data_IF_014325654278
#
_entry.id   IF_014325654278
#
_cell.length_a   1.000
_cell.length_b   1.000
_cell.length_c   1.000
_cell.angle_alpha   90.00
_cell.angle_beta   90.00
_cell.angle_gamma   90.00
#
_symmetry.space_group_name_H-M   'P 1'
#
loop_
_entity.id
_entity.type
_entity.pdbx_description
1 polymer ?
#
# COMPACT_ATOMS: atom_id res chain seq x y z
N UNK A 1 -27.79 -64.34 34.54
CA UNK A 1 -26.99 -64.31 33.31
C UNK A 1 -27.48 -63.24 32.72
N UNK A 2 -26.05 -62.46 32.71
CA UNK A 2 -25.68 -61.26 32.08
C UNK A 2 -24.62 -61.47 31.40
N UNK A 3 -24.78 -61.58 30.04
CA UNK A 3 -23.66 -61.18 28.78
C UNK A 3 -22.75 -59.97 28.78
N UNK A 4 -21.81 -60.39 28.62
CA UNK A 4 -20.67 -59.43 27.89
C UNK A 4 -20.40 -58.92 26.43
N UNK A 5 -19.88 -58.07 26.17
CA UNK A 5 -19.17 -57.66 25.36
C UNK A 5 -18.25 -57.07 25.35
N UNK A 6 -16.60 -57.43 25.24
CA UNK A 6 -15.66 -56.36 25.03
C UNK A 6 -14.81 -56.55 23.30
N UNK A 7 -14.33 -55.55 23.26
CA UNK A 7 -13.79 -55.76 21.59
C UNK A 7 -12.55 -55.24 21.77
N UNK A 8 -11.14 -55.79 21.03
CA UNK A 8 -9.86 -55.51 21.14
C UNK A 8 -9.30 -54.44 20.51
N UNK A 9 -7.97 -53.96 20.97
CA UNK A 9 -7.01 -53.14 19.37
C UNK A 9 -6.09 -53.85 19.39
N UNK A 10 -5.92 -54.06 18.54
CA UNK A 10 -4.50 -54.62 17.59
C UNK A 10 -3.72 -53.67 16.59
N UNK A 11 -2.10 -53.81 17.15
CA UNK A 11 -0.83 -53.34 16.86
C UNK A 11 -0.44 -53.74 15.23
N UNK A 12 0.83 -52.55 14.78
CA UNK A 12 1.66 -52.71 14.03
C UNK A 12 1.19 -51.78 12.98
N UNK A 13 2.31 -51.16 12.19
CA UNK A 13 3.80 -51.63 12.23
C UNK A 13 4.77 -50.05 11.84
N UNK A 14 6.17 -50.07 12.05
CA UNK A 14 7.19 -48.96 11.85
C UNK A 14 7.53 -49.22 10.39
N UNK A 15 7.85 -48.48 10.33
CA UNK A 15 8.68 -47.57 8.85
C UNK A 15 9.35 -46.64 8.94
N UNK A 16 11.32 -46.80 8.75
CA UNK A 16 11.83 -45.68 9.50
C UNK A 16 12.53 -45.50 7.66
N UNK A 17 12.60 -44.08 7.33
CA UNK A 17 13.31 -43.23 6.33
C UNK A 17 14.24 -42.58 6.87
N UNK A 18 15.68 -42.94 6.44
CA UNK A 18 16.40 -41.83 7.18
C UNK A 18 16.40 -40.15 6.63
N UNK A 19 16.75 -39.28 7.52
CA UNK A 19 16.86 -37.95 7.21
C UNK A 19 18.72 -37.39 7.14
N UNK A 20 19.02 -37.24 6.30
CA UNK A 20 20.82 -36.81 6.45
C UNK A 20 20.41 -35.24 6.99
N UNK A 21 20.86 -35.58 8.57
CA UNK A 21 21.48 -34.26 9.22
C UNK A 21 22.67 -33.73 8.74
N UNK A 22 22.31 -32.44 8.34
CA UNK A 22 23.80 -32.28 8.32
C UNK A 22 23.16 -30.13 8.18
N UNK A 23 22.82 -29.36 9.00
CA UNK A 23 23.84 -28.86 9.73
C UNK A 23 23.42 -27.96 11.12
N UNK A 24 24.17 -28.82 12.52
CA UNK A 24 23.95 -27.57 13.56
C UNK A 24 25.19 -27.03 13.52
N UNK A 25 25.15 -25.65 13.81
CA UNK A 25 26.04 -25.26 14.05
C UNK A 25 25.97 -23.85 15.02
N UNK A 26 26.52 -23.22 15.94
CA UNK A 26 25.96 -22.30 17.10
C UNK A 26 25.59 -21.04 17.15
N UNK A 27 24.97 -20.84 18.17
CA UNK A 27 24.13 -19.32 18.80
C UNK A 27 25.35 -18.82 19.11
N UNK A 28 25.41 -17.72 18.08
CA UNK A 28 26.82 -16.82 18.72
C UNK A 28 25.91 -15.59 18.44
N UNK A 29 25.53 -14.32 19.42
CA UNK A 29 25.15 -13.20 19.37
C UNK A 29 25.95 -12.31 18.87
N UNK A 30 26.09 -11.99 17.49
CA UNK A 30 26.28 -10.59 17.42
C UNK A 30 25.22 -10.15 15.99
N UNK A 31 25.23 -8.86 16.35
CA UNK A 31 24.63 -7.61 15.61
C UNK A 31 24.37 -8.00 13.89
N UNK A 32 22.77 -8.28 14.31
CA UNK A 32 22.44 -8.13 12.68
C UNK A 32 22.37 -6.71 11.87
N UNK A 33 23.86 -5.92 11.61
CA UNK A 33 23.17 -5.39 10.32
C UNK A 33 23.13 -6.16 9.30
N UNK A 34 22.08 -5.94 8.78
CA UNK A 34 21.25 -6.62 7.52
C UNK A 34 22.30 -6.36 6.14
N UNK A 35 23.35 -7.34 5.90
CA UNK A 35 23.75 -7.32 4.81
C UNK A 35 22.84 -7.85 3.61
N UNK A 36 22.64 -7.54 2.77
CA UNK A 36 21.53 -7.97 1.54
C UNK A 36 22.39 -9.80 0.91
N UNK A 37 22.02 -11.05 1.67
CA UNK A 37 22.50 -12.39 1.24
C UNK A 37 22.20 -11.95 0.01
N UNK A 38 23.10 -12.28 -1.31
CA UNK A 38 23.02 -12.83 -2.53
C UNK A 38 21.91 -13.62 -2.61
N UNK A 39 20.23 -13.33 -3.13
CA UNK A 39 19.77 -14.31 -3.09
C UNK A 39 19.85 -14.45 -4.73
N UNK A 40 20.12 -16.16 -4.61
CA UNK A 40 20.12 -17.12 -5.81
C UNK A 40 18.37 -16.05 -6.65
N UNK A 41 18.63 -16.65 -7.74
CA UNK A 41 17.66 -16.03 -9.24
C UNK A 41 16.27 -17.16 -8.77
N UNK A 42 16.30 -18.55 -8.28
CA UNK A 42 15.32 -19.59 -7.92
C UNK A 42 14.50 -18.88 -6.60
N UNK A 43 15.50 -18.69 -5.69
CA UNK A 43 15.27 -18.06 -4.55
C UNK A 43 13.90 -16.61 -4.35
N UNK A 44 14.77 -15.66 -5.26
CA UNK A 44 14.24 -14.34 -5.86
C UNK A 44 12.88 -14.46 -6.68
N UNK A 45 12.73 -15.80 -7.67
CA UNK A 45 11.19 -16.00 -8.23
C UNK A 45 10.31 -16.48 -6.83
N UNK A 46 10.63 -17.65 -6.05
CA UNK A 46 10.08 -18.14 -4.85
C UNK A 46 9.34 -16.94 -3.75
N UNK A 47 10.24 -16.05 -3.41
CA UNK A 47 10.00 -14.98 -3.05
C UNK A 47 8.90 -14.14 -3.35
N UNK A 48 9.12 -13.85 -4.74
CA UNK A 48 8.21 -12.92 -5.83
C UNK A 48 6.97 -13.52 -5.89
N UNK A 49 6.49 -15.21 -5.76
CA UNK A 49 5.70 -15.94 -5.76
C UNK A 49 4.40 -15.52 -4.59
N UNK A 50 5.41 -15.82 -3.67
CA UNK A 50 5.05 -15.51 -1.90
C UNK A 50 4.49 -14.60 -1.70
N UNK A 51 5.09 -13.09 -2.43
CA UNK A 51 4.67 -12.19 -2.31
C UNK A 51 2.92 -11.45 -3.20
N UNK A 52 3.19 -12.23 -4.08
CA UNK A 52 1.78 -12.68 -5.07
C UNK A 52 0.52 -13.39 -4.36
N UNK A 53 1.24 -14.51 -2.98
CA UNK A 53 0.22 -15.04 -2.49
C UNK A 53 -0.24 -14.00 -1.21
N UNK A 54 0.57 -13.76 -0.60
CA UNK A 54 0.45 -13.01 0.71
C UNK A 54 -0.38 -11.14 0.30
N UNK A 55 -0.17 -11.05 -0.82
CA UNK A 55 -0.99 -9.80 -1.50
C UNK A 55 -2.52 -10.10 -1.16
N UNK A 56 -2.88 -11.46 -1.60
CA UNK A 56 -4.62 -11.94 -2.03
C UNK A 56 -4.87 -12.97 -0.62
N UNK A 57 -4.03 -13.20 0.09
CA UNK A 57 -4.51 -13.75 1.71
C UNK A 57 -4.48 -12.57 2.62
N UNK A 58 -6.15 -12.73 2.80
CA UNK A 58 -7.13 -11.85 4.17
C UNK A 58 -6.52 -12.35 5.26
N UNK A 59 -6.24 -11.15 6.40
CA UNK A 59 -6.07 -11.85 7.69
C UNK A 59 -7.26 -12.13 7.98
N UNK A 60 -7.22 -12.85 9.44
CA UNK A 60 -8.27 -13.57 10.15
C UNK A 60 -8.79 -12.53 10.73
N UNK A 61 -8.84 -11.62 11.67
CA UNK A 61 -9.37 -10.59 12.16
C UNK A 61 -9.14 -8.49 12.01
N UNK A 62 -9.94 -8.11 12.15
CA UNK A 62 -9.02 -6.38 12.29
C UNK A 62 -7.72 -6.41 13.04
N UNK A 63 -7.14 -5.46 12.72
CA UNK A 63 -5.80 -5.43 13.69
C UNK A 63 -4.68 -5.34 12.37
N UNK A 64 -2.96 -5.37 12.86
CA UNK A 64 -2.29 -5.74 12.56
C UNK A 64 -1.31 -6.39 12.47
N UNK A 65 -0.97 -7.12 11.01
CA UNK A 65 -0.19 -8.67 11.19
C UNK A 65 1.50 -8.54 10.51
N UNK A 66 1.78 -9.63 10.85
CA UNK A 66 2.77 -9.89 10.11
C UNK A 66 3.39 -11.56 9.33
N UNK A 67 3.94 -11.22 8.34
CA UNK A 67 4.53 -12.61 7.91
C UNK A 67 6.05 -12.84 7.31
N UNK A 68 6.60 -13.73 7.31
CA UNK A 68 7.87 -14.45 6.84
C UNK A 68 7.83 -15.12 5.88
N UNK A 69 8.50 -15.31 4.78
CA UNK A 69 8.69 -16.01 3.89
C UNK A 69 9.53 -17.39 4.57
N UNK A 70 8.99 -18.50 4.41
CA UNK A 70 7.92 -19.04 3.60
C UNK A 70 6.93 -19.34 3.85
N UNK A 71 6.45 -18.72 5.32
CA UNK A 71 4.94 -18.67 5.60
C UNK A 71 4.30 -17.91 5.01
N UNK A 72 3.29 -18.33 4.54
CA UNK A 72 1.62 -17.65 4.39
C UNK A 72 0.76 -17.32 5.62
N UNK A 73 1.09 -17.75 6.47
CA UNK A 73 0.61 -17.40 8.00
C UNK A 73 0.32 -16.08 8.67
N UNK A 74 -0.78 -15.17 8.41
CA UNK A 74 -0.43 -14.35 8.92
C UNK A 74 -0.51 -14.29 10.56
N UNK A 75 0.42 -13.35 11.48
CA UNK A 75 0.43 -13.29 12.71
C UNK A 75 0.30 -11.95 13.16
N UNK A 76 -0.75 -12.13 14.37
CA UNK A 76 -1.04 -10.81 14.76
C UNK A 76 0.43 -10.34 15.27
N UNK A 77 0.39 -8.76 15.30
CA UNK A 77 1.14 -7.72 16.13
C UNK A 77 0.30 -6.78 16.49
N UNK A 78 1.30 -6.27 17.72
CA UNK A 78 0.51 -4.48 18.36
C UNK A 78 0.61 -3.57 16.89
N UNK A 79 -0.88 -2.77 16.81
CA UNK A 79 -0.43 -1.68 15.95
C UNK A 79 0.33 -0.54 16.45
N UNK A 80 1.07 0.18 15.70
CA UNK A 80 1.85 1.15 15.80
C UNK A 80 1.09 2.61 16.21
N UNK A 81 1.45 3.49 16.50
CA UNK A 81 1.03 4.89 16.64
C UNK A 81 1.33 5.53 15.23
N UNK A 82 0.66 6.20 14.77
CA UNK A 82 0.30 7.04 13.22
C UNK A 82 0.53 8.48 13.75
N UNK A 83 1.81 9.34 13.22
CA UNK A 83 1.19 10.95 13.16
C UNK A 83 0.03 11.04 12.62
N UNK A 84 0.13 12.27 12.74
CA UNK A 84 -1.61 13.30 12.13
C UNK A 84 -0.78 14.10 10.75
N UNK A 85 0.16 14.25 10.20
CA UNK A 85 0.36 14.55 8.86
C UNK A 85 -0.26 14.03 8.12
N UNK A 86 -0.19 15.00 6.88
CA UNK A 86 -1.67 14.81 5.73
C UNK A 86 -1.00 14.74 4.72
N UNK A 87 -1.73 13.77 3.92
CA UNK A 87 -1.35 13.56 2.22
C UNK A 87 -2.42 13.97 1.87
N UNK A 88 -2.10 15.34 1.45
CA UNK A 88 -3.39 16.43 0.82
C UNK A 88 -3.88 16.19 -0.93
N UNK A 89 -5.13 16.44 -0.97
CA UNK A 89 -5.94 16.36 -2.29
C UNK A 89 -5.09 17.21 -3.02
N UNK A 90 -4.52 17.26 -4.53
CA UNK A 90 -3.69 18.46 -5.49
C UNK A 90 -4.32 19.91 -5.47
N UNK A 91 -3.39 20.52 -5.32
CA UNK A 91 -3.86 21.87 -5.58
C UNK A 91 -3.56 22.04 -7.36
N UNK A 92 -4.69 22.31 -7.81
CA UNK A 92 -4.96 21.90 -8.95
C UNK A 92 -4.89 23.74 -10.05
N UNK A 93 -4.08 24.02 -9.52
CA UNK A 93 -3.76 25.37 -9.20
C UNK A 93 -2.19 26.29 -9.35
N UNK A 94 -1.45 25.71 -10.59
CA UNK A 94 -0.29 26.43 -10.54
C UNK A 94 0.00 26.21 -12.00
N UNK A 95 -0.24 27.48 -12.96
CA UNK A 95 0.42 27.72 -13.69
C UNK A 95 1.42 28.28 -13.70
N UNK A 96 2.41 27.04 -14.76
CA UNK A 96 3.52 27.33 -14.77
C UNK A 96 4.60 26.10 -13.85
N UNK A 97 4.00 25.57 -13.25
CA UNK A 97 4.64 23.74 -12.59
C UNK A 97 5.02 23.69 -13.54
N UNK A 98 6.49 22.97 -13.29
CA UNK A 98 6.72 22.06 -13.90
C UNK A 98 5.83 20.19 -13.97
N UNK A 99 5.61 19.72 -14.82
CA UNK A 99 4.79 18.47 -15.21
C UNK A 99 5.88 17.51 -14.48
N UNK A 100 5.83 17.70 -13.35
CA UNK A 100 6.26 16.08 -12.73
C UNK A 100 5.29 15.35 -12.22
N UNK A 101 5.46 13.57 -11.80
CA UNK A 101 4.35 12.81 -11.34
C UNK A 101 3.60 13.22 -10.47
N UNK A 102 2.26 13.10 -10.19
CA UNK A 102 1.33 13.60 -8.70
C UNK A 102 1.23 14.63 -8.87
N UNK A 103 0.40 15.36 -8.08
CA UNK A 103 -0.26 16.38 -7.85
C UNK A 103 -1.61 17.10 -9.01
N UNK A 104 -1.95 16.04 -8.93
CA UNK A 104 -3.13 16.02 -10.25
C UNK A 104 -2.45 15.51 -11.20
N UNK A 105 -0.79 15.82 -12.64
CA UNK A 105 -0.52 15.07 -12.84
C UNK A 105 0.21 14.17 -12.60
N UNK A 106 -1.05 12.85 -12.80
CA UNK A 106 -0.77 11.16 -12.99
C UNK A 106 -2.06 10.81 -13.73
N UNK A 107 -1.46 9.62 -14.24
CA UNK A 107 -2.51 8.88 -14.45
C UNK A 107 -3.29 7.51 -13.40
N UNK A 108 -4.80 7.86 -13.43
CA UNK A 108 -5.42 6.94 -13.21
C UNK A 108 -6.08 5.74 -13.92
N UNK A 109 -5.79 4.46 -13.23
CA UNK A 109 -6.78 3.19 -13.63
C UNK A 109 -8.67 3.53 -13.16
N UNK A 110 -9.26 3.52 -14.81
CA UNK A 110 -10.55 3.80 -14.17
C UNK A 110 -11.51 2.57 -15.09
N UNK A 111 -12.33 1.83 -14.17
CA UNK A 111 -13.21 0.38 -14.08
C UNK A 111 -14.95 1.15 -14.73
N UNK A 112 -15.04 1.90 -14.71
CA UNK A 112 -16.26 2.69 -15.65
C UNK A 112 -17.28 2.45 -13.76
N UNK A 113 -18.39 1.47 -14.41
CA UNK A 113 -19.54 1.32 -13.35
C UNK A 113 -19.01 -0.22 -12.34
N UNK A 114 -17.83 -0.43 -13.00
CA UNK A 114 -17.26 -1.76 -11.67
C UNK A 114 -16.40 -1.20 -10.96
N UNK A 115 -16.80 -1.48 -9.49
CA UNK A 115 -16.48 -1.41 -8.33
C UNK A 115 -15.18 -2.00 -8.17
N UNK A 116 -14.40 -1.56 -7.41
CA UNK A 116 -12.50 -2.52 -7.99
C UNK A 116 -12.83 -2.52 -6.01
N UNK A 117 -12.82 -3.65 -6.13
CA UNK A 117 -12.43 -4.86 -4.95
C UNK A 117 -11.25 -4.29 -3.72
N UNK A 118 -10.35 -4.98 -4.53
CA UNK A 118 -8.55 -4.69 -4.65
C UNK A 118 -7.76 -3.97 -5.72
N UNK A 119 -6.46 -3.69 -5.44
CA UNK A 119 -5.52 -2.98 -6.15
C UNK A 119 -4.33 -3.05 -5.28
N UNK A 120 -3.83 -3.75 -6.58
CA UNK A 120 -2.23 -4.08 -6.08
C UNK A 120 -1.12 -3.24 -7.16
N UNK A 121 -0.69 -2.59 -7.15
CA UNK A 121 0.58 -1.43 -7.06
C UNK A 121 1.88 -2.25 -6.77
N UNK A 122 2.96 -1.80 -8.06
CA UNK A 122 3.92 -2.55 -8.32
C UNK A 122 4.72 -1.76 -9.00
N UNK A 123 6.18 -1.63 -9.01
CA UNK A 123 7.53 -1.14 -9.20
C UNK A 123 7.81 -2.42 -10.57
N UNK A 124 7.47 -2.52 -12.04
CA UNK A 124 8.52 -3.80 -12.30
C UNK A 124 9.83 -3.90 -12.83
N UNK A 125 9.95 -2.25 -12.82
CA UNK A 125 11.33 -2.24 -13.14
C UNK A 125 11.56 -1.16 -12.47
N UNK A 126 12.56 -1.01 -11.99
CA UNK A 126 13.54 0.35 -11.44
C UNK A 126 14.95 0.54 -11.68
N UNK A 127 15.43 1.46 -12.42
CA UNK A 127 16.69 1.62 -12.59
C UNK A 127 17.42 3.07 -12.77
N UNK A 128 18.33 2.99 -12.57
CA UNK A 128 19.38 4.18 -12.15
C UNK A 128 18.84 4.86 -11.15
N UNK A 129 18.18 4.38 -10.46
CA UNK A 129 17.86 5.00 -8.85
C UNK A 129 18.78 4.89 -7.52
N UNK A 130 19.67 5.53 -7.42
CA UNK A 130 20.48 5.09 -6.29
C UNK A 130 20.08 6.58 -4.88
N UNK A 131 19.63 7.18 -5.08
CA UNK A 131 19.34 7.76 -4.22
C UNK A 131 17.75 8.84 -4.18
N UNK A 132 17.37 8.55 -3.37
CA UNK A 132 16.01 10.06 -3.04
C UNK A 132 15.93 10.78 -1.64
N UNK A 133 15.31 12.15 -2.11
CA UNK A 133 15.45 13.24 -1.44
C UNK A 133 14.15 13.82 -1.27
N UNK A 134 13.16 14.04 -0.18
CA UNK A 134 12.10 14.13 0.12
C UNK A 134 12.15 16.08 0.34
N UNK A 135 11.61 17.02 -0.37
CA UNK A 135 11.82 18.25 -0.80
C UNK A 135 10.17 19.15 -0.54
N UNK A 136 10.15 20.13 0.27
CA UNK A 136 8.93 21.07 0.62
C UNK A 136 8.43 21.31 -0.51
N UNK A 137 7.57 21.39 -1.11
CA UNK A 137 7.20 22.61 -2.22
C UNK A 137 6.04 23.57 -1.37
N UNK A 138 6.40 24.72 -2.15
CA UNK A 138 5.82 25.55 -1.79
C UNK A 138 4.20 25.81 -1.86
N UNK A 139 3.96 25.40 -3.03
CA UNK A 139 2.13 25.25 -3.19
C UNK A 139 1.49 24.83 -1.81
N UNK A 140 2.06 23.78 -1.08
CA UNK A 140 2.07 22.96 0.18
C UNK A 140 2.56 23.52 1.23
N UNK A 141 3.17 25.06 1.20
CA UNK A 141 3.57 25.72 3.04
C UNK A 141 5.13 25.02 2.66
N UNK A 142 5.71 24.47 1.82
CA UNK A 142 7.30 23.87 1.96
C UNK A 142 7.10 22.56 3.16
N UNK A 143 6.25 22.12 3.91
CA UNK A 143 5.67 20.86 4.74
C UNK A 143 5.79 19.46 4.21
N UNK A 144 5.77 18.59 5.37
CA UNK A 144 5.74 17.30 4.53
C UNK A 144 7.54 16.43 5.58
N UNK A 145 7.39 15.60 5.26
CA UNK A 145 8.48 14.78 6.36
C UNK A 145 9.47 15.19 5.11
N UNK A 146 10.58 15.51 5.39
CA UNK A 146 11.97 16.00 4.66
C UNK A 146 12.98 15.41 4.51
N UNK A 147 13.97 15.29 3.68
CA UNK A 147 14.94 14.79 3.67
C UNK A 147 15.49 13.16 2.75
N UNK A 148 16.42 12.74 3.27
CA UNK A 148 17.02 11.84 2.12
C UNK A 148 15.91 10.50 2.67
N UNK A 149 15.70 9.14 1.66
CA UNK A 149 14.74 8.16 2.30
C UNK A 149 13.83 8.38 2.64
N UNK A 150 12.43 9.43 2.42
CA UNK A 150 11.93 10.22 3.10
C UNK A 150 10.63 10.33 1.98
N UNK A 151 9.77 8.94 1.28
CA UNK A 151 8.81 9.08 0.20
C UNK A 151 7.84 8.32 0.98
N UNK A 152 6.72 8.41 -0.12
CA UNK A 152 5.63 7.25 0.00
C UNK A 152 5.30 6.61 -1.05
N UNK A 153 4.46 5.47 -1.01
CA UNK A 153 3.94 4.76 -2.15
C UNK A 153 2.39 4.95 -1.64
N UNK A 154 1.94 5.07 -2.73
CA UNK A 154 0.48 6.17 -2.41
C UNK A 154 -0.59 4.95 -3.34
N UNK A 155 -1.48 4.61 -2.85
CA UNK A 155 -2.71 3.65 -3.55
C UNK A 155 -3.83 4.71 -3.25
N UNK A 156 -4.53 5.56 -3.92
CA UNK A 156 -5.36 6.33 -3.93
C UNK A 156 -6.50 5.82 -4.71
N UNK A 157 -7.97 6.63 -4.01
CA UNK A 157 -8.87 6.30 -4.45
C UNK A 157 -9.65 7.63 -5.68
N UNK A 158 -10.24 7.56 -5.97
CA UNK A 158 -11.31 8.64 -6.52
C UNK A 158 -11.71 9.40 -5.24
N UNK A 159 -11.95 10.90 -5.06
CA UNK A 159 -12.55 11.49 -4.02
C UNK A 159 -13.70 12.14 -4.87
N UNK A 160 -14.46 11.88 -5.19
CA UNK A 160 -15.45 12.67 -6.22
C UNK A 160 -17.05 12.14 -5.81
N UNK A 161 -17.10 11.21 -4.75
CA UNK A 161 -17.92 10.08 -4.81
C UNK A 161 -18.51 10.37 -3.26
N UNK A 162 -19.88 9.91 -3.12
CA UNK A 162 -20.38 10.28 -1.83
C UNK A 162 -20.97 8.98 -1.20
N UNK A 163 -21.28 9.10 -0.06
CA UNK A 163 -21.64 7.59 0.36
C UNK A 163 -21.89 7.85 1.93
N UNK A 164 -22.78 7.12 3.01
CA UNK A 164 -23.24 7.68 3.83
C UNK A 164 -22.28 7.85 5.23
N UNK A 165 -20.98 7.93 4.92
CA UNK A 165 -19.83 8.50 5.68
C UNK A 165 -20.83 10.04 5.79
N UNK A 166 -20.54 10.50 4.80
CA UNK A 166 -21.14 11.91 4.73
C UNK A 166 -22.39 12.17 5.68
N UNK A 167 -22.92 11.41 6.75
CA UNK A 167 -24.36 11.96 7.43
C UNK A 167 -24.89 12.84 6.22
N UNK A 168 -25.26 12.95 5.39
CA UNK A 168 -26.45 13.97 4.33
C UNK A 168 -25.76 15.10 4.53
N UNK A 169 -24.20 15.23 4.83
CA UNK A 169 -23.58 16.63 4.75
C UNK A 169 -23.56 17.10 3.15
N UNK A 170 -23.96 18.40 2.23
CA UNK A 170 -24.22 18.94 0.98
C UNK A 170 -22.88 18.65 0.60
N UNK A 171 -22.43 18.48 -0.34
CA UNK A 171 -20.75 18.23 -1.10
C UNK A 171 -20.07 17.38 -0.45
N UNK A 172 -20.26 16.77 0.75
CA UNK A 172 -19.90 16.20 1.13
C UNK A 172 -19.30 14.83 0.10
N UNK A 173 -17.68 14.40 -0.20
CA UNK A 173 -17.11 13.58 -0.94
C UNK A 173 -16.30 12.21 0.54
N UNK A 174 -15.77 11.25 -0.55
CA UNK A 174 -14.84 10.16 0.55
C UNK A 174 -13.93 10.15 -0.21
N UNK A 175 -12.82 10.08 0.60
CA UNK A 175 -11.56 9.72 -0.39
C UNK A 175 -10.47 8.81 0.26
N UNK A 176 -10.41 8.22 -0.11
CA UNK A 176 -8.83 7.09 1.02
C UNK A 176 -7.85 6.90 -0.02
N UNK A 177 -6.85 6.71 1.16
CA UNK A 177 -5.03 6.59 0.47
C UNK A 177 -5.02 4.87 1.60
N UNK A 178 -4.43 4.47 0.46
CA UNK A 178 -3.38 2.68 0.92
C UNK A 178 -1.46 3.77 1.02
N UNK A 179 -1.18 3.73 2.15
CA UNK A 179 -0.14 4.62 2.10
C UNK A 179 1.24 3.76 3.20
N UNK A 180 2.02 3.36 2.19
CA UNK A 180 3.57 2.69 2.81
C UNK A 180 4.10 3.86 2.73
N UNK A 181 4.96 4.72 3.88
CA UNK A 181 5.51 5.74 4.23
C UNK A 181 6.93 5.64 5.29
N UNK A 182 8.04 5.73 4.67
CA UNK A 182 9.21 5.91 5.28
C UNK A 182 9.35 7.15 6.82
N UNK A 183 9.64 6.66 7.55
CA UNK A 183 10.19 7.60 8.85
C UNK A 183 8.76 8.11 9.87
N UNK A 184 7.41 7.73 8.98
CA UNK A 184 6.01 8.39 9.00
C UNK A 184 5.69 8.59 10.74
N UNK A 185 6.22 7.73 11.12
CA UNK A 185 5.91 7.56 12.66
C UNK A 185 6.91 7.20 13.83
N UNK A 186 8.44 6.83 13.72
CA UNK A 186 9.46 6.62 14.17
C UNK A 186 10.49 6.18 12.88
N UNK A 187 11.65 7.36 13.29
CA UNK A 187 13.03 7.01 12.54
C UNK A 187 13.36 5.77 12.19
N UNK A 188 13.55 4.92 11.16
CA UNK A 188 14.19 4.14 10.19
C UNK A 188 12.99 2.62 10.39
N UNK A 189 11.98 3.22 10.59
CA UNK A 189 10.72 2.02 10.63
C UNK A 189 9.77 3.48 8.81
N UNK A 190 9.30 2.10 8.51
CA UNK A 190 8.44 2.56 7.27
C UNK A 190 7.15 2.44 8.40
N UNK A 191 5.87 2.75 7.85
CA UNK A 191 4.73 2.70 8.49
C UNK A 191 3.65 2.45 7.35
N UNK A 192 3.04 1.50 7.28
CA UNK A 192 1.52 1.13 6.46
C UNK A 192 0.42 1.71 6.97
N UNK A 193 -0.09 2.13 6.18
CA UNK A 193 -1.16 2.66 6.84
C UNK A 193 -2.55 2.84 5.95
N UNK A 194 -3.73 3.67 6.62
CA UNK A 194 -4.68 4.31 5.39
C UNK A 194 -5.17 5.39 5.90
N UNK A 195 -5.40 6.49 4.99
CA UNK A 195 -5.24 7.83 5.15
C UNK A 195 -6.68 8.21 4.94
N UNK A 196 -7.91 8.71 5.86
CA UNK A 196 -9.32 8.55 5.17
C UNK A 196 -9.62 10.00 5.22
N UNK A 197 -10.63 10.50 4.22
CA UNK A 197 -11.06 11.93 4.74
C UNK A 197 -12.64 12.12 4.42
N UNK A 198 -13.28 12.67 4.83
CA UNK A 198 -14.26 13.52 4.36
C UNK A 198 -14.38 14.58 3.63
N UNK A 199 -14.10 15.03 2.55
CA UNK A 199 -13.85 16.09 1.95
C UNK A 199 -15.24 17.07 1.48
N UNK A 200 -15.13 18.38 1.72
CA UNK A 200 -16.38 18.97 1.89
C UNK A 200 -17.51 18.79 2.95
N UNK A 201 -16.84 17.89 4.25
CA UNK A 201 -17.94 17.75 5.34
C UNK A 201 -19.13 18.92 5.87
N UNK A 202 -18.04 20.47 5.69
CA UNK A 202 -18.79 21.53 5.92
C UNK A 202 -19.34 21.62 7.10
N UNK A 203 -18.64 21.39 8.15
CA UNK A 203 -19.13 21.85 9.76
C UNK A 203 -17.96 21.72 10.74
N UNK A 204 -18.65 22.76 11.70
CA UNK A 204 -17.18 23.09 12.54
C UNK A 204 -16.98 21.85 13.42
N UNK A 205 -17.39 20.95 13.30
CA UNK A 205 -16.74 19.48 14.06
C UNK A 205 -16.97 18.26 12.98
N UNK A 206 -16.11 17.67 12.99
CA UNK A 206 -15.77 16.57 12.33
C UNK A 206 -16.72 15.17 13.05
N UNK A 207 -16.71 14.13 12.81
CA UNK A 207 -17.18 12.89 13.05
C UNK A 207 -16.34 12.24 14.26
N UNK A 208 -16.74 11.93 14.92
CA UNK A 208 -16.01 11.40 16.20
C UNK A 208 -14.63 10.10 15.71
N UNK A 209 -13.54 10.69 16.18
CA UNK A 209 -12.28 9.89 15.52
C UNK A 209 -11.68 10.45 14.17
N UNK A 210 -11.91 11.73 13.71
CA UNK A 210 -11.80 12.69 12.73
C UNK A 210 -11.43 13.56 13.22
N UNK A 211 -10.13 14.15 12.72
CA UNK A 211 -9.47 15.07 13.07
C UNK A 211 -10.26 16.37 11.75
N UNK A 212 -9.99 17.98 12.13
CA UNK A 212 -10.04 18.98 11.08
C UNK A 212 -9.20 19.29 10.54
N UNK A 213 -8.76 19.49 9.28
CA UNK A 213 -8.29 20.51 8.18
C UNK A 213 -8.16 22.14 8.36
N UNK A 214 -9.12 22.70 9.34
CA UNK A 214 -9.25 23.61 9.25
C UNK A 214 -10.31 24.33 8.54
N UNK A 215 -10.33 23.90 7.31
CA UNK A 215 -10.58 24.11 6.00
C UNK A 215 -11.95 23.89 5.65
N UNK A 216 -12.83 22.65 6.21
CA UNK A 216 -14.14 22.26 5.76
C UNK A 216 -13.50 20.70 5.92
N UNK A 217 -12.79 20.25 5.85
CA UNK A 217 -12.76 18.81 5.45
C UNK A 217 -11.97 17.91 6.81
N UNK A 218 -12.43 16.78 6.86
CA UNK A 218 -12.11 15.83 8.04
C UNK A 218 -11.36 14.52 7.84
N UNK A 219 -10.41 14.36 8.47
CA UNK A 219 -9.13 13.39 8.10
C UNK A 219 -9.09 12.63 8.72
N UNK A 220 -8.75 11.37 8.94
CA UNK A 220 -7.77 10.26 10.19
C UNK A 220 -6.69 9.35 9.51
N UNK A 221 -6.53 8.88 10.24
CA UNK A 221 -5.48 7.37 9.95
C UNK A 221 -6.05 6.56 10.67
N UNK A 222 -6.12 5.20 10.03
CA UNK A 222 -6.01 3.92 10.35
C UNK A 222 -4.73 3.77 11.45
N UNK A 223 -4.90 2.67 12.09
CA UNK A 223 -3.56 2.05 13.13
C UNK A 223 -2.68 1.20 11.90
N UNK A 224 -1.46 1.53 12.05
CA UNK A 224 -0.52 1.43 11.47
C UNK A 224 0.56 -0.09 11.81
N UNK A 225 0.59 -0.76 10.94
CA UNK A 225 2.03 -1.90 10.97
C UNK A 225 3.50 -0.84 10.66
N UNK A 226 4.04 -1.34 11.36
CA UNK A 226 5.79 -0.54 11.62
C UNK A 226 6.81 -1.28 10.73
N UNK A 227 7.11 -1.85 9.43
CA UNK A 227 7.77 -2.25 8.80
C UNK A 227 9.22 -1.72 8.82
N UNK A 228 10.12 -1.91 8.63
CA UNK A 228 11.90 -1.33 8.33
C UNK A 228 11.47 -0.22 7.33
N UNK A 229 12.24 0.98 7.27
CA UNK A 229 12.63 1.20 5.85
C UNK A 229 12.93 0.65 4.62
N UNK A 230 12.51 0.72 3.17
CA UNK A 230 13.02 0.19 2.26
C UNK A 230 13.16 1.12 1.80
N UNK A 231 14.43 0.84 1.34
CA UNK A 231 15.35 2.11 0.37
C UNK A 231 14.41 2.03 -0.61
N UNK A 232 14.93 2.76 -1.37
CA UNK A 232 14.59 3.88 -2.80
C UNK A 232 15.10 2.87 -3.78
N UNK A 233 16.23 2.51 -3.81
CA UNK A 233 16.43 1.23 -4.41
C UNK A 233 16.23 0.37 -4.67
N UNK A 234 15.08 -0.03 -3.89
CA UNK A 234 14.73 -1.27 -3.57
C UNK A 234 13.17 -1.57 -4.09
N UNK A 235 12.56 -0.19 -4.72
CA UNK A 235 11.18 -0.31 -4.86
C UNK A 235 10.79 -1.12 -6.12
N UNK A 236 11.39 -1.56 -6.91
CA UNK A 236 10.98 -3.02 -7.46
C UNK A 236 10.76 -4.35 -6.56
N UNK A 237 10.97 -4.48 -5.29
CA UNK A 237 10.60 -5.10 -4.75
C UNK A 237 9.18 -5.14 -3.69
N UNK A 238 9.10 -3.79 -3.49
CA UNK A 238 7.82 -3.25 -3.02
C UNK A 238 6.32 -4.04 -3.40
N UNK A 239 5.58 -3.93 -2.80
CA UNK A 239 4.53 -4.34 -3.42
C UNK A 239 3.43 -3.60 -2.26
N UNK A 240 2.54 -3.11 -3.06
CA UNK A 240 1.47 -2.38 -1.95
C UNK A 240 0.02 -2.80 -2.56
N UNK A 241 -0.89 -3.37 -1.75
CA UNK A 241 -2.37 -3.74 -1.52
C UNK A 241 -2.90 -2.88 -1.02
N UNK A 242 -3.99 -2.53 -1.90
CA UNK A 242 -5.44 -2.33 -0.90
C UNK A 242 -6.43 -2.87 -1.56
N UNK A 243 -7.03 -3.23 -0.55
CA UNK A 243 -8.81 -3.74 -0.36
C UNK A 243 -9.72 -2.78 0.45
N UNK A 244 -10.82 -2.95 -0.56
CA UNK A 244 -12.22 -2.44 0.04
C UNK A 244 -13.40 -3.68 0.12
N UNK A 245 -13.90 -4.15 1.21
CA UNK A 245 -14.40 -5.26 1.85
C UNK A 245 -15.67 -4.60 2.42
N UNK A 246 -17.53 -4.84 1.15
CA UNK A 246 -18.41 -4.25 1.91
C UNK A 246 -18.67 -4.95 3.09
N UNK A 247 -19.39 -4.11 3.84
CA UNK A 247 -19.60 -5.06 5.38
C UNK A 247 -18.77 -5.41 6.23
N UNK A 248 -17.14 -5.72 5.74
CA UNK A 248 -16.35 -6.31 6.36
C UNK A 248 -14.98 -5.33 6.89
N UNK A 249 -13.80 -5.42 6.23
CA UNK A 249 -12.65 -4.39 6.43
C UNK A 249 -11.90 -4.23 4.99
N UNK A 250 -11.67 -2.90 5.54
CA UNK A 250 -10.23 -2.81 4.37
C UNK A 250 -9.34 -2.73 4.55
N UNK A 251 -8.24 -3.03 4.10
CA UNK A 251 -7.07 -3.28 4.04
C UNK A 251 -5.83 -2.59 3.41
N UNK A 252 -4.80 -2.42 4.04
CA UNK A 252 -3.04 -2.29 3.57
C UNK A 252 -2.45 -3.71 3.63
N UNK A 253 -1.76 -3.64 2.79
CA UNK A 253 -0.97 -5.11 3.18
C UNK A 253 0.06 -4.04 1.73
N UNK A 254 1.84 -4.19 2.65
CA UNK A 254 2.98 -3.91 1.87
C UNK A 254 3.58 -5.59 1.93
N UNK A 255 4.39 -5.70 0.83
CA UNK A 255 5.21 -6.54 0.99
C UNK A 255 6.46 -6.45 0.34
N UNK A 256 7.63 -6.83 0.90
CA UNK A 256 9.19 -6.77 0.08
C UNK A 256 10.14 -7.29 0.86
N UNK A 257 11.14 -8.20 -0.05
CA UNK A 257 11.84 -9.22 -0.32
C UNK A 257 11.05 -10.60 0.70
N UNK A 258 11.07 -10.91 1.78
CA UNK A 258 10.50 -11.87 2.59
C UNK A 258 10.00 -11.70 3.68
N UNK A 259 9.22 -10.36 3.46
CA UNK A 259 8.27 -10.07 4.50
C UNK A 259 6.94 -9.36 4.05
N UNK A 260 5.73 -9.50 5.05
CA UNK A 260 4.88 -8.49 4.64
C UNK A 260 4.12 -8.47 5.95
N UNK A 261 3.67 -7.44 5.49
CA UNK A 261 3.11 -6.48 6.77
C UNK A 261 1.73 -5.80 6.56
N UNK A 262 0.95 -6.03 7.35
CA UNK A 262 -0.53 -5.50 7.45
C UNK A 262 -1.56 -4.68 7.82
N UNK A 263 -2.70 -3.83 7.74
CA UNK A 263 -2.97 -3.57 8.83
C UNK A 263 -4.27 -3.22 8.02
N UNK A 264 -5.28 -2.99 8.92
CA UNK A 264 -6.98 -2.80 8.18
C UNK A 264 -7.82 -1.82 9.25
N UNK A 265 -9.44 -1.55 8.69
CA UNK A 265 -10.00 -0.69 9.42
C UNK A 265 -11.78 -1.33 8.83
N UNK A 266 -12.51 -1.07 9.67
CA UNK A 266 -13.98 -1.46 8.97
C UNK A 266 -14.17 -0.76 7.92
N UNK A 267 -14.90 -1.28 7.09
CA UNK A 267 -15.06 -0.47 6.06
C UNK A 267 -16.44 0.42 6.35
N UNK A 268 -16.89 0.48 6.93
CA UNK A 268 -17.99 1.64 7.78
C UNK A 268 -17.16 2.98 7.90
N UNK A 269 -15.98 3.10 7.85
CA UNK A 269 -14.90 4.39 8.12
C UNK A 269 -15.69 5.40 7.05
N UNK A 270 -15.58 4.59 5.73
CA UNK A 270 -15.92 5.65 4.59
C UNK A 270 -16.56 4.70 3.62
N UNK A 271 -17.03 3.25 3.81
CA UNK A 271 -17.60 2.92 2.92
C UNK A 271 -17.29 2.50 1.51
N UNK A 272 -15.98 2.98 1.20
CA UNK A 272 -14.96 2.58 -0.17
C UNK A 272 -15.68 1.80 -1.08
N UNK A 273 -15.74 0.59 -0.30
CA UNK A 273 -16.11 -0.40 -1.24
C UNK A 273 -17.44 -0.18 -2.06
N UNK A 274 -18.58 0.60 -1.90
CA UNK A 274 -20.02 0.93 -2.74
C UNK A 274 -19.14 2.06 -3.66
N UNK A 275 -18.26 2.79 -3.68
CA UNK A 275 -17.76 3.71 -4.49
C UNK A 275 -16.54 3.62 -5.58
N UNK A 276 -15.62 2.90 -4.82
CA UNK A 276 -14.33 3.12 -5.81
C UNK A 276 -14.48 2.41 -7.49
N UNK A 277 -13.69 2.89 -7.62
CA UNK A 277 -13.59 2.54 -9.49
C UNK A 277 -12.66 3.22 -10.33
N UNK A 278 -12.16 4.10 -9.60
CA UNK A 278 -10.21 4.54 -9.80
C UNK A 278 -9.50 4.49 -8.89
N UNK A 279 -8.54 4.28 -9.14
CA UNK A 279 -7.25 4.26 -8.62
C UNK A 279 -6.12 5.02 -9.33
N UNK A 280 -5.16 5.45 -8.20
CA UNK A 280 -4.19 5.92 -8.45
C UNK A 280 -2.53 5.29 -7.72
N UNK A 281 -1.82 5.02 -8.77
CA UNK A 281 -0.91 3.96 -7.91
C UNK A 281 0.50 4.89 -8.17
N UNK A 282 1.25 5.89 -7.33
CA UNK A 282 2.46 5.85 -7.16
C UNK A 282 3.78 5.88 -6.03
N UNK A 283 4.97 6.80 -6.47
CA UNK A 283 5.93 6.93 -5.67
C UNK A 283 5.77 7.93 -5.23
N UNK A 284 5.85 8.88 -4.38
CA UNK A 284 5.77 10.41 -4.44
C UNK A 284 6.86 10.80 -3.10
N UNK A 285 6.80 12.59 -2.66
CA UNK A 285 6.54 12.25 -1.33
C UNK A 285 6.08 12.08 -0.31
N UNK A 286 6.68 12.45 0.80
CA UNK A 286 6.48 11.62 2.70
C UNK A 286 5.42 13.06 3.18
N UNK A 287 4.36 12.72 2.84
CA UNK A 287 3.42 14.15 3.12
C UNK A 287 3.32 15.25 2.83
N UNK A 288 2.26 15.63 3.75
CA UNK A 288 2.55 17.66 3.36
C UNK A 288 2.66 17.91 1.81
N UNK A 289 2.64 17.18 0.95
CA UNK A 289 2.33 17.42 -0.42
C UNK A 289 3.95 17.69 -0.50
N UNK A 290 4.72 16.95 -0.24
CA UNK A 290 6.13 17.37 -0.45
C UNK A 290 6.46 16.36 -2.16
N UNK A 291 7.27 16.79 -2.48
CA UNK A 291 7.96 16.06 -3.61
C UNK A 291 9.22 15.38 -3.71
N UNK A 292 8.99 14.17 -3.74
CA UNK A 292 10.53 12.87 -3.77
C UNK A 292 11.30 13.08 -4.94
N UNK A 293 12.30 13.73 -5.02
CA UNK A 293 13.45 14.39 -5.53
C UNK A 293 14.44 12.81 -5.57
N UNK A 294 13.89 12.33 -6.74
CA UNK A 294 15.10 11.18 -7.78
C UNK A 294 16.42 11.69 -8.32
N UNK A 295 17.40 11.11 -7.88
CA UNK A 295 18.87 11.34 -8.86
C UNK A 295 18.32 11.53 -10.65
N UNK A 296 19.33 12.40 -10.85
CA UNK A 296 19.25 12.00 -12.51
C UNK A 296 19.80 10.68 -13.31
N UNK A 297 19.04 10.36 -14.03
CA UNK A 297 18.86 9.25 -14.92
C UNK A 297 18.08 8.00 -14.26
N UNK A 298 17.17 8.38 -13.25
CA UNK A 298 16.48 7.32 -12.75
C UNK A 298 15.20 7.48 -14.06
N UNK A 299 14.59 6.17 -13.43
CA UNK A 299 13.57 5.83 -14.66
C UNK A 299 12.64 4.35 -13.42
N UNK A 300 11.45 4.39 -13.52
CA UNK A 300 10.36 3.87 -12.46
C UNK A 300 9.46 3.25 -13.91
N UNK A 301 9.12 1.67 -14.15
CA UNK A 301 8.03 1.55 -14.33
C UNK A 301 7.05 1.47 -13.36
N UNK A 302 5.77 2.27 -13.50
CA UNK A 302 4.51 1.67 -12.36
C UNK A 302 3.66 1.11 -13.34
N UNK A 303 3.06 0.06 -12.12
CA UNK A 303 1.69 -0.89 -12.88
C UNK A 303 0.65 -1.14 -11.77
N UNK A 304 -0.56 -0.63 -11.92
CA UNK A 304 -1.64 -0.59 -10.92
C UNK A 304 -2.62 -1.88 -11.70
N UNK A 305 -2.98 -2.58 -10.90
CA UNK A 305 -3.42 -4.02 -11.21
C UNK A 305 -4.78 -3.98 -10.51
N UNK A 306 -6.33 -4.31 -10.95
CA UNK A 306 -7.37 -4.15 -10.12
C UNK A 306 -7.91 -5.56 -10.27
N UNK A 307 -9.06 -5.63 -9.18
CA UNK A 307 -9.94 -6.77 -9.55
C UNK A 307 -11.29 -6.15 -9.23
N UNK A 308 -11.75 -5.70 -10.33
CA UNK A 308 -13.60 -5.47 -10.49
C UNK A 308 -14.56 -6.27 -10.71
N UNK A 309 -14.19 -7.21 -10.94
CA UNK A 309 -14.98 -8.76 -11.43
C UNK A 309 -15.16 -8.70 -12.83
N UNK A 310 -14.70 -7.77 -13.94
CA UNK A 310 -14.51 -7.85 -15.06
C UNK A 310 -12.78 -7.60 -15.82
N UNK A 311 -13.21 -8.90 -16.90
CA UNK A 311 -11.71 -8.71 -17.67
C UNK A 311 -11.72 -7.94 -19.15
N UNK A 312 -12.92 -6.48 -18.59
CA UNK A 312 -12.62 -5.40 -19.85
C UNK A 312 -10.87 -4.73 -19.75
N UNK A 313 -10.57 -4.09 -20.87
CA UNK A 313 -9.53 -3.08 -20.50
C UNK A 313 -10.01 -1.84 -19.76
N UNK A 314 -9.71 -1.47 -18.80
CA UNK A 314 -9.42 -0.37 -18.36
C UNK A 314 -9.41 1.05 -18.93
N UNK A 315 -9.94 1.89 -18.46
CA UNK A 315 -8.79 3.27 -18.93
C UNK A 315 -8.02 3.66 -18.14
N UNK A 316 -7.43 4.07 -18.90
CA UNK A 316 -6.03 4.77 -18.32
C UNK A 316 -6.09 6.30 -18.28
N UNK A 317 -6.18 7.21 -17.85
CA UNK A 317 -6.52 8.41 -17.44
C UNK A 317 -5.41 9.48 -17.05
N UNK A 318 -5.12 10.44 -18.08
CA UNK A 318 -3.95 11.56 -17.26
C UNK A 318 -4.88 12.71 -17.03
N UNK A 319 -3.77 13.30 -16.30
CA UNK A 319 -4.30 14.19 -15.53
C UNK A 319 -5.21 14.14 -14.61
N UNK A 320 -5.48 13.43 -13.91
CA UNK A 320 -6.38 12.20 -12.75
C UNK A 320 -5.92 12.04 -11.74
N UNK A 321 -4.67 12.38 -11.17
CA UNK A 321 -4.11 12.15 -10.24
C UNK A 321 -4.94 12.81 -8.82
N UNK A 322 -4.63 11.88 -7.62
CA UNK A 322 -5.91 12.33 -6.48
C UNK A 322 -4.82 13.10 -5.37
N UNK A 323 -3.29 12.33 -5.60
CA UNK A 323 -2.48 13.21 -4.22
C UNK A 323 -1.77 14.40 -4.58
N UNK A 324 -1.39 14.87 -3.69
CA UNK A 324 -0.94 15.99 -3.44
C UNK A 324 0.55 16.26 -3.43
N UNK A 325 1.31 15.21 -3.38
CA UNK A 325 2.36 14.87 -3.30
C UNK A 325 3.09 14.36 -5.09
N UNK A 326 4.31 14.85 -5.09
CA UNK A 326 4.88 14.60 -6.25
C UNK A 326 6.27 13.84 -6.40
N UNK A 327 6.53 13.20 -7.51
CA UNK A 327 7.88 13.44 -7.51
C UNK A 327 8.48 13.72 -8.98
N UNK A 328 10.09 14.03 -8.61
CA UNK A 328 10.61 15.01 -9.81
C UNK A 328 10.61 13.91 -11.38
N UNK A 329 10.32 12.92 -11.40
CA UNK A 329 10.40 12.38 -12.58
C UNK A 329 9.32 12.65 -13.77
N UNK A 330 9.20 12.70 -14.70
CA UNK A 330 8.18 12.79 -15.73
C UNK A 330 7.91 11.44 -16.22
N UNK A 331 6.16 11.72 -16.95
CA UNK A 331 5.53 10.55 -17.22
C UNK A 331 5.56 10.25 -18.85
N UNK A 332 5.86 8.92 -19.05
CA UNK A 332 5.36 8.19 -20.26
C UNK A 332 4.27 7.91 -20.61
N UNK A 333 4.03 7.08 -21.76
CA UNK A 333 2.59 7.06 -22.38
C UNK A 333 1.83 5.98 -21.87
N UNK A 334 1.07 5.79 -20.82
CA UNK A 334 0.08 5.16 -20.17
C UNK A 334 -0.38 3.63 -21.16
N UNK A 335 -0.42 2.55 -20.61
CA UNK A 335 -0.86 1.82 -21.29
C UNK A 335 -2.16 0.61 -20.14
N UNK A 336 -3.43 0.44 -20.85
CA UNK A 336 -4.06 -0.34 -20.20
C UNK A 336 -4.22 -1.84 -21.00
N UNK A 337 -4.55 -2.80 -20.10
CA UNK A 337 -4.55 -4.54 -20.25
C UNK A 337 -5.49 -4.92 -19.76
N UNK A 338 -6.49 -5.57 -20.47
CA UNK A 338 -7.39 -6.20 -19.96
C UNK A 338 -7.29 -7.72 -19.48
N UNK A 339 -7.84 -8.51 -19.30
CA UNK A 339 -7.96 -10.13 -18.64
C UNK A 339 -8.47 -10.36 -17.90
N UNK A 340 -7.87 -11.56 -17.05
CA UNK A 340 -7.98 -11.73 -15.63
C UNK A 340 -7.84 -11.08 -14.44
N UNK A 341 -6.74 -9.93 -14.94
CA UNK A 341 -6.36 -9.05 -13.81
C UNK A 341 -5.98 -7.85 -14.64
N UNK A 342 -7.42 -6.87 -14.79
CA UNK A 342 -6.91 -5.60 -15.57
C UNK A 342 -6.02 -4.76 -14.73
N UNK A 343 -5.29 -3.62 -15.22
CA UNK A 343 -4.10 -3.27 -14.80
C UNK A 343 -3.62 -1.63 -16.05
N UNK A 344 -2.93 -1.18 -15.27
CA UNK A 344 -2.73 -0.28 -16.44
C UNK A 344 -0.71 0.09 -16.10
N UNK A 345 -0.30 0.33 -17.08
CA UNK A 345 1.19 0.63 -16.91
C UNK A 345 2.18 1.53 -17.51
N UNK A 346 2.38 2.92 -17.20
CA UNK A 346 3.69 3.79 -17.37
C UNK A 346 5.05 3.22 -16.88
N UNK A 347 6.00 4.09 -17.54
CA UNK A 347 7.18 4.60 -16.90
C UNK A 347 7.44 6.18 -16.86
N UNK A 348 8.01 6.35 -15.65
CA UNK A 348 8.61 8.10 -15.01
C UNK A 348 9.78 8.02 -15.30
N UNK A 349 10.49 9.07 -15.67
CA UNK A 349 12.12 9.47 -15.98
C UNK A 349 12.23 10.83 -15.92
N UNK A 350 13.59 10.54 -15.09
CA UNK A 350 14.73 12.18 -15.59
C UNK A 350 16.13 12.15 -16.08
#
# INVERSE_FOLDING_TARGET
>A
MQATLKFALLAGLVGAACVPAAFAAPFDNASAQGSSAQVGPIEEVAREAWRQDMAQIATPSEGCFHADYPSIVWQQVACGAVRTDVHPMPHYYVFGAQETAGNGNDYTIQTGSHLITSAVGTFPSVTGVTSEQSVGVPAYGNGGILGPNEYSVQLNTQFTSTTSACSGHSGCTVWQQWVYATDYSQQGKGAIFMQDWLIGYGGRRCPSGFGSDGAGDCYKNSAASLPPDISPTDLAGLKLTGTATSGGNDTAVVTYGGTAYSTSQKDSTLYIAKVWNTGEFNVVGNAGGSEAEFNSGSSIKVNLAVSDGSTAAPSCVADSGTTGESNNLNLGACTATGGSTPSISFTESN
#
